data_IF_493024411425
#
_entry.id   IF_493024411425
#
_cell.length_a   1.000
_cell.length_b   1.000
_cell.length_c   1.000
_cell.angle_alpha   90.00
_cell.angle_beta   90.00
_cell.angle_gamma   90.00
#
_symmetry.space_group_name_H-M   'P 1'
#
loop_
_entity.id
_entity.type
_entity.pdbx_description
1 polymer ?
#
# COMPACT_ATOMS: atom_id res chain seq x y z
N UNK A 1 4.99 -7.44 -2.70
CA UNK A 1 5.26 -5.84 -3.62
C UNK A 1 5.91 -5.67 -2.37
N UNK A 2 6.86 -4.79 -2.98
CA UNK A 2 7.86 -4.23 -2.11
C UNK A 2 7.80 -2.88 -2.26
N UNK A 3 7.92 -1.68 -1.71
CA UNK A 3 8.35 -0.22 -1.67
C UNK A 3 9.29 -0.13 -0.56
N UNK A 4 10.48 1.14 -1.08
CA UNK A 4 10.94 1.39 0.04
C UNK A 4 10.79 3.19 -0.29
N UNK A 5 10.92 3.57 0.97
CA UNK A 5 10.63 5.22 0.78
C UNK A 5 11.40 5.79 1.97
N UNK A 6 12.47 6.58 1.48
CA UNK A 6 13.40 7.45 2.17
C UNK A 6 12.71 8.48 2.18
N UNK A 7 12.79 9.30 3.93
CA UNK A 7 12.30 10.13 4.03
C UNK A 7 13.44 11.31 4.59
N UNK A 8 13.44 12.37 4.45
CA UNK A 8 14.51 13.48 5.14
C UNK A 8 13.53 14.15 6.04
N UNK A 9 13.89 14.95 7.13
CA UNK A 9 12.88 14.98 7.75
C UNK A 9 13.61 16.43 7.82
N UNK A 10 12.77 17.93 8.55
CA UNK A 10 12.92 18.90 8.50
C UNK A 10 14.23 19.28 9.54
N UNK A 11 14.43 18.36 10.96
CA UNK A 11 15.80 18.14 11.44
C UNK A 11 16.84 17.20 11.32
N UNK A 12 16.98 16.94 10.24
CA UNK A 12 18.10 16.76 8.77
C UNK A 12 18.03 15.01 9.40
N UNK A 13 17.32 14.40 10.13
CA UNK A 13 17.28 12.90 10.13
C UNK A 13 16.41 12.48 9.40
N UNK A 14 17.29 11.28 8.87
CA UNK A 14 16.93 10.04 7.57
C UNK A 14 16.32 9.16 8.27
N UNK A 15 15.51 9.07 7.72
CA UNK A 15 14.16 7.42 7.85
C UNK A 15 14.19 6.35 6.31
N UNK A 16 14.33 5.32 6.05
CA UNK A 16 13.78 4.55 5.08
C UNK A 16 12.74 3.65 5.74
N UNK A 17 11.23 3.98 5.22
CA UNK A 17 9.82 3.08 4.99
C UNK A 17 10.16 1.93 4.21
N UNK A 18 10.10 0.44 4.73
CA UNK A 18 10.18 -0.16 3.94
C UNK A 18 8.33 -0.92 4.34
N UNK A 19 7.87 -1.06 2.88
CA UNK A 19 6.18 -1.32 3.34
C UNK A 19 6.12 -3.13 2.18
N UNK A 20 5.79 -3.96 2.56
CA UNK A 20 5.29 -4.81 2.44
C UNK A 20 4.12 -5.63 2.12
N UNK A 21 3.84 -5.91 0.86
CA UNK A 21 2.61 -6.86 0.43
C UNK A 21 2.87 -8.19 0.14
N UNK A 22 2.78 -8.93 1.01
CA UNK A 22 2.73 -10.65 0.78
C UNK A 22 1.13 -10.88 0.51
N UNK A 23 0.59 -11.81 -0.26
CA UNK A 23 -0.66 -12.39 -0.48
C UNK A 23 -0.79 -13.90 -0.93
N UNK A 24 -0.86 -14.82 0.14
CA UNK A 24 -0.63 -16.35 -0.95
C UNK A 24 -2.52 -16.50 -1.58
N UNK A 25 -2.41 -17.56 -1.95
CA UNK A 25 -3.86 -17.97 -3.08
C UNK A 25 -4.18 -18.89 -2.05
N UNK A 26 -5.26 -19.34 -2.16
CA UNK A 26 -6.17 -20.34 -1.84
C UNK A 26 -6.05 -21.83 -2.59
N UNK A 27 -5.44 -23.20 -2.62
CA UNK A 27 -5.52 -24.05 -3.00
C UNK A 27 -7.13 -24.70 -3.66
N UNK A 28 -7.97 -24.19 -2.76
CA UNK A 28 -9.63 -24.67 -2.96
C UNK A 28 -10.43 -23.10 -3.16
N UNK A 29 -9.48 -22.19 -3.29
CA UNK A 29 -10.14 -20.69 -3.25
C UNK A 29 -9.83 -20.00 -4.42
N UNK A 30 -9.69 -18.48 -4.31
CA UNK A 30 -9.00 -17.19 -5.17
C UNK A 30 -7.37 -17.62 -4.82
N UNK A 31 -7.00 -17.28 -6.27
CA UNK A 31 -5.62 -17.26 -6.60
C UNK A 31 -5.33 -16.03 -5.71
N UNK A 32 -4.31 -15.66 -5.06
CA UNK A 32 -3.60 -14.29 -4.48
C UNK A 32 -3.36 -13.38 -6.07
N UNK A 33 -3.60 -13.39 -6.85
CA UNK A 33 -3.59 -12.15 -8.39
C UNK A 33 -5.31 -12.03 -8.32
N UNK A 34 -6.14 -13.03 -7.88
CA UNK A 34 -7.78 -12.76 -8.02
C UNK A 34 -8.19 -12.31 -7.39
N UNK A 35 -7.74 -11.93 -5.73
CA UNK A 35 -8.02 -11.33 -4.63
C UNK A 35 -7.43 -9.94 -4.77
N UNK A 36 -5.82 -9.83 -5.11
CA UNK A 36 -5.63 -8.36 -5.16
C UNK A 36 -5.77 -7.75 -6.22
N UNK A 37 -6.53 -7.94 -7.44
CA UNK A 37 -7.41 -7.79 -8.33
C UNK A 37 -8.61 -7.40 -8.30
N UNK A 38 -9.42 -8.51 -8.38
CA UNK A 38 -10.90 -8.54 -7.86
C UNK A 38 -11.49 -7.80 -7.01
N UNK A 39 -10.72 -7.64 -5.43
CA UNK A 39 -11.23 -7.03 -4.33
C UNK A 39 -11.16 -5.66 -4.70
N UNK A 40 -9.97 -5.22 -4.92
CA UNK A 40 -10.04 -3.33 -5.07
C UNK A 40 -11.07 -3.17 -5.82
N UNK A 41 -11.28 -3.81 -7.47
CA UNK A 41 -12.07 -3.71 -8.20
C UNK A 41 -13.90 -3.67 -7.66
N UNK A 42 -13.96 -4.98 -6.97
CA UNK A 42 -15.15 -4.82 -6.64
C UNK A 42 -15.42 -3.53 -5.51
N UNK A 43 -14.55 -3.14 -4.58
CA UNK A 43 -14.90 -2.33 -3.15
C UNK A 43 -15.03 -0.92 -3.90
N UNK A 44 -13.99 -0.65 -5.11
CA UNK A 44 -14.35 0.62 -6.01
C UNK A 44 -16.02 1.01 -6.57
N UNK A 45 -16.13 -0.43 -7.22
CA UNK A 45 -17.84 -0.26 -7.41
C UNK A 45 -18.66 -0.45 -6.75
N UNK A 46 -18.31 -0.58 -5.62
CA UNK A 46 -19.75 -0.57 -4.20
C UNK A 46 -19.14 1.18 -3.95
N UNK A 47 -18.24 1.05 -3.81
CA UNK A 47 -18.17 2.91 -3.19
C UNK A 47 -18.86 4.08 -4.22
N UNK A 48 -18.82 3.58 -5.62
CA UNK A 48 -19.75 4.38 -6.60
C UNK A 48 -20.97 4.30 -6.47
N UNK A 49 -21.60 2.83 -6.39
CA UNK A 49 -23.12 2.32 -6.29
C UNK A 49 -23.54 3.38 -4.54
N UNK A 50 -23.06 3.04 -3.40
CA UNK A 50 -23.11 4.20 -1.99
C UNK A 50 -23.25 5.09 -2.24
N UNK A 51 -22.55 6.20 -3.57
CA UNK A 51 -22.12 7.33 -3.68
C UNK A 51 -20.79 7.81 -2.90
N UNK A 52 -19.97 7.25 -2.50
CA UNK A 52 -18.56 7.89 -1.65
C UNK A 52 -18.28 7.97 -3.10
N UNK A 53 -17.91 7.81 -3.98
CA UNK A 53 -17.06 8.80 -4.98
C UNK A 53 -18.12 9.13 -5.97
N UNK A 54 -18.65 10.34 -6.00
CA UNK A 54 -19.40 11.38 -6.43
C UNK A 54 -18.83 11.97 -8.01
N UNK A 55 -17.72 12.26 -7.84
CA UNK A 55 -16.55 12.66 -8.78
C UNK A 55 -16.80 12.37 -10.18
N UNK A 56 -17.09 12.84 -10.98
CA UNK A 56 -17.00 12.62 -12.47
C UNK A 56 -15.89 13.08 -12.85
N UNK A 57 -16.35 11.83 -14.28
CA UNK A 57 -14.97 11.62 -15.00
C UNK A 57 -13.98 10.55 -15.26
N UNK A 58 -12.51 10.85 -15.97
CA UNK A 58 -11.66 9.44 -15.83
C UNK A 58 -11.07 9.90 -14.30
N UNK A 59 -11.18 9.15 -13.34
CA UNK A 59 -10.42 8.37 -11.89
C UNK A 59 -9.33 8.11 -11.82
N UNK A 60 -8.71 8.14 -10.86
CA UNK A 60 -7.35 7.22 -10.41
C UNK A 60 -7.38 7.35 -8.92
N UNK A 61 -7.23 6.53 -8.03
CA UNK A 61 -7.45 6.33 -7.01
C UNK A 61 -6.22 7.13 -5.86
N UNK A 62 -6.15 8.58 -6.23
CA UNK A 62 -4.94 9.22 -5.90
C UNK A 62 -5.74 9.69 -4.64
N UNK A 63 -6.75 10.52 -4.41
CA UNK A 63 -7.38 11.42 -3.67
C UNK A 63 -7.39 10.38 -2.35
N UNK A 64 -7.23 11.17 -0.94
CA UNK A 64 -6.79 10.89 0.53
C UNK A 64 -8.47 9.82 0.76
N UNK A 65 -9.81 11.16 0.11
CA UNK A 65 -11.19 10.15 0.29
C UNK A 65 -11.14 9.32 -0.60
N UNK A 66 -10.27 8.67 -1.49
CA UNK A 66 -11.04 7.30 -2.24
C UNK A 66 -10.07 6.41 -1.58
N UNK A 67 -8.83 6.60 -1.47
CA UNK A 67 -7.48 5.53 -1.45
C UNK A 67 -7.82 4.98 1.03
N UNK A 68 -8.34 5.94 1.15
CA UNK A 68 -7.98 5.50 2.72
C UNK A 68 -9.26 4.53 2.64
N UNK A 69 -10.76 4.87 2.87
CA UNK A 69 -11.50 3.88 2.55
C UNK A 69 -11.56 2.56 1.93
N UNK A 70 -11.01 2.65 0.69
CA UNK A 70 -10.62 1.23 0.09
C UNK A 70 -9.26 1.04 1.20
N UNK A 71 -8.50 1.04 1.76
CA UNK A 71 -7.42 0.24 2.20
C UNK A 71 -7.99 -0.46 3.55
N UNK A 72 -8.88 0.50 4.05
CA UNK A 72 -9.49 -0.25 5.34
C UNK A 72 -10.70 -1.06 4.89
N UNK A 73 -11.37 -1.25 3.75
CA UNK A 73 -11.81 -2.44 2.86
C UNK A 73 -10.85 -3.23 2.79
N UNK A 74 -10.16 -3.21 2.00
CA UNK A 74 -8.77 -4.18 1.81
C UNK A 74 -8.41 -4.96 2.71
N UNK A 75 -8.03 -4.46 4.22
CA UNK A 75 -7.63 -4.59 5.35
C UNK A 75 -8.45 -5.93 5.91
N UNK A 76 -10.32 -5.42 5.74
CA UNK A 76 -11.05 -6.54 5.88
C UNK A 76 -10.99 -8.12 5.78
N UNK A 77 -10.95 -7.66 4.29
CA UNK A 77 -10.69 -9.30 3.14
C UNK A 77 -9.15 -9.56 3.41
N UNK A 78 -8.54 -9.29 4.78
CA UNK A 78 -6.90 -10.01 4.55
C UNK A 78 -5.92 -9.09 3.86
N UNK A 79 -6.38 -8.44 3.08
CA UNK A 79 -5.04 -7.61 2.43
C UNK A 79 -4.26 -6.42 2.77
N UNK A 80 -3.59 -6.87 3.58
CA UNK A 80 -2.63 -6.00 4.21
C UNK A 80 -0.97 -5.60 4.08
N UNK A 81 -0.87 -4.67 3.65
CA UNK A 81 0.76 -3.77 3.84
C UNK A 81 1.60 -3.94 5.07
N UNK A 82 2.49 -4.64 5.20
CA UNK A 82 3.01 -4.23 6.88
C UNK A 82 4.09 -3.21 6.48
N UNK A 83 4.14 -2.12 7.25
CA UNK A 83 5.33 -1.38 6.73
C UNK A 83 6.14 -1.50 8.04
N UNK A 84 7.82 -1.30 8.16
CA UNK A 84 8.79 -1.14 8.86
C UNK A 84 9.73 0.25 8.58
N UNK A 85 9.81 0.68 9.64
CA UNK A 85 10.56 1.90 9.81
C UNK A 85 12.08 2.03 10.52
N UNK A 86 13.09 2.37 9.68
CA UNK A 86 14.35 2.51 10.22
C UNK A 86 14.84 4.03 10.07
N UNK A 87 15.26 4.36 11.14
CA UNK A 87 15.79 5.96 11.48
C UNK A 87 17.38 5.70 11.00
N UNK A 88 17.93 6.86 10.79
CA UNK A 88 18.86 6.72 10.19
C UNK A 88 19.84 8.36 10.91
N UNK A 89 20.76 7.61 12.07
CA UNK A 89 21.73 8.63 12.57
C UNK A 89 23.30 8.54 12.06
N UNK A 90 23.40 9.34 11.07
CA UNK A 90 24.95 9.24 10.70
C UNK A 90 25.31 8.58 9.62
N UNK A 91 24.48 7.65 8.70
CA UNK A 91 24.94 6.39 7.83
C UNK A 91 24.20 7.15 6.96
N UNK A 92 25.12 6.92 5.60
CA UNK A 92 24.57 7.05 3.79
C UNK A 92 23.49 6.37 3.32
N UNK A 93 21.94 7.02 3.16
CA UNK A 93 20.70 6.22 2.94
C UNK A 93 21.14 4.94 2.16
N UNK A 94 21.88 5.48 1.01
CA UNK A 94 22.31 4.05 -0.31
C UNK A 94 22.65 2.71 0.53
N UNK A 95 23.77 2.63 1.73
CA UNK A 95 24.23 1.14 2.19
C UNK A 95 22.86 0.86 3.04
N UNK A 96 21.48 1.35 3.74
CA UNK A 96 20.46 0.63 3.52
C UNK A 96 19.41 0.22 2.50
N UNK A 97 19.67 0.39 1.93
CA UNK A 97 18.50 0.39 0.36
C UNK A 97 19.30 -1.06 -0.33
N UNK A 98 20.97 -1.20 -0.28
CA UNK A 98 21.95 -2.01 -1.02
C UNK A 98 21.62 -3.22 0.38
N UNK A 99 21.22 -3.13 1.59
CA UNK A 99 21.27 -4.37 2.35
C UNK A 99 20.14 -4.84 2.69
N UNK A 100 19.07 -4.45 2.06
CA UNK A 100 17.79 -4.87 1.77
C UNK A 100 17.42 -6.05 0.40
N UNK A 101 18.66 -6.03 -0.46
CA UNK A 101 18.81 -6.65 -1.27
C UNK A 101 19.19 -8.30 -1.36
N UNK A 102 19.91 -8.16 -0.35
CA UNK A 102 20.92 -9.65 0.06
C UNK A 102 19.90 -10.84 0.86
#
# INVERSE_FOLDING_TARGET
MRHDVGIEWPDLTKEVKQIDLVVYGDPEGYTAMAKTVGLPTGIAARMILDGEIQQKGMLRPLNVSMYRPMLKRLQQEGIVARETSKVVDGGSLNDLLVSSFS
#
